data_IF_279468785037
#
_entry.id   IF_279468785037
#
_cell.length_a   1.000
_cell.length_b   1.000
_cell.length_c   1.000
_cell.angle_alpha   90.00
_cell.angle_beta   90.00
_cell.angle_gamma   90.00
#
_symmetry.space_group_name_H-M   'P 1'
#
loop_
_entity.id
_entity.type
_entity.pdbx_description
1 polymer ?
#
# COMPACT_ATOMS: atom_id res chain seq x y z
N UNK A 1 10.34 -16.34 -2.67
CA UNK A 1 8.52 -16.92 -2.58
C UNK A 1 8.65 -16.39 -3.73
N UNK A 2 8.15 -17.33 -5.02
CA UNK A 2 7.73 -17.44 -6.02
C UNK A 2 6.68 -18.13 -6.71
N UNK A 3 6.32 -17.90 -8.26
CA UNK A 3 5.22 -18.90 -8.93
C UNK A 3 5.68 -18.67 -10.56
N UNK A 4 5.28 -19.68 -11.31
CA UNK A 4 5.49 -19.38 -12.67
C UNK A 4 4.56 -19.68 -13.97
N UNK A 5 3.55 -19.40 -13.15
CA UNK A 5 1.51 -19.35 -14.09
C UNK A 5 1.20 -18.69 -13.40
N UNK A 6 0.26 -17.81 -13.82
CA UNK A 6 -0.64 -17.64 -13.60
C UNK A 6 -1.62 -18.55 -13.03
N UNK A 7 -2.63 -17.75 -11.58
CA UNK A 7 -3.77 -19.07 -11.19
C UNK A 7 -4.03 -18.41 -9.59
N UNK A 8 -4.51 -19.25 -9.05
CA UNK A 8 -4.80 -19.27 -7.59
C UNK A 8 -3.75 -19.23 -6.60
N UNK A 9 -4.40 -18.51 -5.16
CA UNK A 9 -2.98 -18.63 -4.47
C UNK A 9 -1.73 -20.06 -4.39
N UNK A 10 -2.18 -20.88 -4.98
CA UNK A 10 -1.64 -22.37 -4.47
C UNK A 10 -0.53 -22.58 -5.74
N UNK A 11 -0.37 -21.48 -6.13
CA UNK A 11 0.85 -21.03 -7.39
C UNK A 11 2.00 -21.12 -6.63
N UNK A 12 1.88 -20.12 -5.64
CA UNK A 12 2.92 -19.84 -5.05
C UNK A 12 3.57 -21.20 -4.14
N UNK A 13 5.55 -20.46 -4.30
CA UNK A 13 6.16 -21.60 -3.81
C UNK A 13 6.95 -21.19 -3.11
N UNK A 14 8.05 -21.77 -2.42
CA UNK A 14 9.05 -21.38 -1.78
C UNK A 14 9.84 -22.52 -2.80
N UNK A 15 11.13 -20.82 -3.38
CA UNK A 15 11.86 -21.92 -4.54
C UNK A 15 13.90 -21.42 -3.24
N UNK A 16 14.53 -22.17 -3.40
CA UNK A 16 15.87 -21.96 -3.40
C UNK A 16 16.68 -21.33 -4.14
N UNK A 17 17.24 -20.27 -4.60
CA UNK A 17 17.77 -19.90 -5.45
C UNK A 17 18.99 -18.76 -4.54
N UNK A 18 20.47 -18.88 -5.42
CA UNK A 18 21.62 -18.19 -5.31
C UNK A 18 21.52 -16.56 -4.49
N UNK A 19 21.41 -16.43 -3.52
CA UNK A 19 21.85 -15.03 -2.86
C UNK A 19 22.27 -14.52 -3.72
N UNK A 20 21.80 -13.02 -4.35
CA UNK A 20 22.33 -11.88 -5.14
C UNK A 20 23.50 -11.14 -4.30
N UNK A 21 24.34 -10.49 -5.27
CA UNK A 21 25.29 -9.49 -4.70
C UNK A 21 24.92 -8.03 -5.12
N UNK A 22 24.86 -6.91 -4.11
CA UNK A 22 24.29 -6.07 -5.18
C UNK A 22 25.72 -5.38 -5.83
N UNK A 23 24.95 -4.71 -6.86
CA UNK A 23 25.88 -3.89 -7.81
C UNK A 23 26.35 -2.19 -7.37
N UNK A 24 26.76 -1.78 -8.15
CA UNK A 24 26.98 -0.16 -8.05
C UNK A 24 25.59 0.80 -7.71
N UNK A 25 25.70 1.23 -6.59
CA UNK A 25 24.86 1.91 -5.93
C UNK A 25 23.59 0.88 -5.44
N UNK A 26 24.01 0.03 -5.51
CA UNK A 26 22.83 -1.05 -4.50
C UNK A 26 22.84 -2.05 -3.20
N UNK A 27 21.90 -2.18 -2.34
CA UNK A 27 22.34 -2.35 -1.19
C UNK A 27 21.48 -4.28 -1.05
N UNK A 28 22.30 -4.76 -0.61
CA UNK A 28 21.95 -6.10 -0.39
C UNK A 28 21.27 -5.79 0.95
N UNK A 29 20.10 -6.40 1.06
CA UNK A 29 19.25 -6.17 2.88
C UNK A 29 18.57 -7.53 2.95
N UNK A 30 19.41 -8.23 4.00
CA UNK A 30 18.66 -9.37 4.81
C UNK A 30 17.36 -8.93 4.98
N UNK A 31 16.40 -9.64 4.94
CA UNK A 31 14.54 -9.04 5.14
C UNK A 31 14.29 -10.15 6.53
N UNK A 32 14.01 -9.24 6.93
CA UNK A 32 13.18 -9.83 8.11
C UNK A 32 12.01 -10.13 8.15
N UNK A 33 11.45 -8.92 7.35
CA UNK A 33 9.73 -9.29 7.07
C UNK A 33 9.07 -8.90 6.08
N UNK A 34 7.96 -8.65 5.24
CA UNK A 34 7.75 -8.34 3.93
C UNK A 34 6.35 -7.78 4.13
N UNK A 35 5.25 -7.36 3.43
CA UNK A 35 3.83 -7.57 3.45
C UNK A 35 2.87 -7.82 2.01
N UNK A 36 2.27 -8.48 2.09
CA UNK A 36 1.39 -8.62 0.66
C UNK A 36 0.34 -7.94 0.34
N UNK A 37 0.11 -7.02 -0.49
CA UNK A 37 -0.88 -6.15 -1.17
C UNK A 37 -1.87 -6.66 -1.95
N UNK A 38 -2.94 -5.55 -1.97
CA UNK A 38 -3.87 -6.52 -2.37
C UNK A 38 -3.95 -6.16 -4.11
N UNK A 39 -2.99 -5.38 -4.38
CA UNK A 39 -2.47 -5.19 -6.25
C UNK A 39 -1.96 -6.42 -6.58
N UNK A 40 -1.13 -7.05 -5.69
CA UNK A 40 -0.17 -8.41 -6.22
C UNK A 40 -1.49 -9.57 -6.60
N UNK A 41 -2.61 -9.23 -5.93
CA UNK A 41 -3.92 -10.81 -6.03
C UNK A 41 -4.08 -10.39 -7.62
N UNK A 42 -3.92 -9.03 -8.41
CA UNK A 42 -4.36 -9.15 -9.70
C UNK A 42 -3.24 -9.97 -10.60
N UNK A 43 -1.68 -9.83 -9.94
CA UNK A 43 -1.34 -9.85 -10.86
C UNK A 43 -0.88 -11.38 -10.78
N UNK A 44 -0.52 -12.03 -9.66
CA UNK A 44 -0.86 -13.23 -9.74
C UNK A 44 -2.01 -14.14 -10.67
N UNK A 45 -3.29 -13.75 -10.17
CA UNK A 45 -4.12 -14.46 -10.59
C UNK A 45 -3.77 -13.92 -12.50
N UNK A 46 -3.13 -13.28 -13.07
CA UNK A 46 -3.73 -12.80 -13.78
C UNK A 46 -4.35 -11.91 -15.01
N UNK A 47 -4.92 -11.38 -13.28
CA UNK A 47 -5.78 -10.37 -14.29
C UNK A 47 -5.39 -9.09 -14.85
N UNK A 48 -3.99 -8.87 -14.71
CA UNK A 48 -3.08 -7.71 -15.13
C UNK A 48 -2.71 -8.31 -16.47
N UNK A 49 -2.51 -9.26 -17.05
CA UNK A 49 -1.13 -9.86 -17.60
C UNK A 49 -1.67 -8.88 -19.63
N UNK A 50 -3.04 -8.25 -19.60
CA UNK A 50 -2.79 -7.52 -21.03
C UNK A 50 -2.10 -6.13 -20.95
N UNK A 51 -1.63 -5.77 -19.79
CA UNK A 51 -1.23 -4.71 -19.47
C UNK A 51 0.43 -4.57 -18.98
N UNK A 52 0.88 -5.59 -18.11
CA UNK A 52 2.15 -6.36 -17.89
C UNK A 52 2.45 -7.42 -18.36
N UNK A 53 3.95 -7.39 -19.31
CA UNK A 53 4.38 -8.93 -20.01
C UNK A 53 4.93 -9.24 -18.30
N UNK A 54 4.63 -10.34 -18.44
CA UNK A 54 4.89 -11.36 -17.21
C UNK A 54 6.06 -11.97 -17.90
N UNK A 55 7.11 -11.98 -17.29
CA UNK A 55 8.50 -12.93 -17.16
C UNK A 55 8.00 -14.25 -16.15
N UNK A 56 8.45 -15.37 -16.29
CA UNK A 56 8.29 -16.51 -15.26
C UNK A 56 9.54 -16.72 -14.65
N UNK A 57 9.87 -17.25 -13.93
CA UNK A 57 9.45 -17.19 -12.55
C UNK A 57 8.96 -15.64 -11.88
N UNK A 58 8.32 -15.68 -11.37
CA UNK A 58 8.08 -14.49 -10.32
C UNK A 58 7.93 -14.05 -9.18
N UNK A 59 8.57 -13.10 -8.98
CA UNK A 59 8.42 -13.26 -7.34
C UNK A 59 7.18 -12.80 -6.46
N UNK A 60 7.15 -12.42 -5.25
CA UNK A 60 6.35 -11.91 -4.34
C UNK A 60 6.08 -11.12 -3.87
N UNK A 61 5.90 -9.97 -3.10
CA UNK A 61 6.33 -8.79 -2.01
C UNK A 61 6.82 -7.59 -2.77
N UNK A 62 6.49 -6.57 -2.47
CA UNK A 62 6.82 -4.92 -2.70
C UNK A 62 7.38 -4.68 -1.07
N UNK A 63 7.03 -4.36 -0.37
CA UNK A 63 7.30 -4.29 0.95
C UNK A 63 8.35 -4.99 1.63
N UNK A 64 9.78 -4.54 2.32
CA UNK A 64 9.94 -5.38 3.49
C UNK A 64 10.89 -4.15 4.75
N UNK A 65 10.96 -5.22 5.44
CA UNK A 65 12.06 -4.20 6.06
C UNK A 65 13.29 -5.68 6.80
N UNK A 66 13.65 -4.94 7.10
CA UNK A 66 15.23 -5.90 7.31
C UNK A 66 16.54 -5.01 7.70
N UNK A 67 17.79 -5.50 7.74
CA UNK A 67 19.12 -5.05 7.86
C UNK A 67 19.87 -5.23 7.35
N UNK A 68 20.60 -4.08 6.65
CA UNK A 68 21.76 -4.13 5.69
C UNK A 68 22.69 -5.34 5.72
N UNK A 69 23.15 -6.31 4.68
CA UNK A 69 23.64 -7.48 4.84
C UNK A 69 25.00 -7.37 4.05
N UNK A 70 25.21 -5.86 3.10
CA UNK A 70 26.44 -5.87 2.14
C UNK A 70 25.49 -4.70 1.46
N UNK A 71 26.63 -3.74 0.70
CA UNK A 71 26.44 -2.50 0.14
C UNK A 71 27.29 -2.82 -1.00
N UNK A 72 27.06 -2.16 -2.55
CA UNK A 72 27.92 -2.24 -3.49
C UNK A 72 28.70 -0.63 -3.49
N UNK A 73 29.21 -1.11 -4.58
CA UNK A 73 30.41 -0.15 -4.83
C UNK A 73 29.70 1.70 -4.99
N UNK A 74 30.07 2.61 -4.30
CA UNK A 74 29.58 4.13 -4.63
C UNK A 74 28.72 4.25 -3.16
N UNK A 75 27.88 3.51 -2.97
CA UNK A 75 27.21 3.16 -1.71
C UNK A 75 28.14 4.02 0.00
N UNK A 76 27.31 5.03 -0.05
CA UNK A 76 27.92 6.31 1.51
C UNK A 76 26.60 6.11 2.29
N UNK A 77 25.42 5.94 2.26
CA UNK A 77 24.34 5.92 2.94
C UNK A 77 23.99 5.04 3.71
N UNK A 78 24.71 3.73 4.03
CA UNK A 78 24.15 2.40 4.37
C UNK A 78 25.43 1.66 4.61
N UNK A 79 25.76 0.96 5.78
CA UNK A 79 26.67 0.17 6.38
C UNK A 79 25.65 -1.07 6.60
N UNK A 80 26.55 -2.17 6.43
CA UNK A 80 25.86 -3.92 7.18
C UNK A 80 25.63 -3.53 9.10
N UNK A 81 24.30 -4.24 8.81
CA UNK A 81 23.77 -4.24 10.09
C UNK A 81 22.75 -3.06 10.08
N UNK A 82 22.87 -2.08 9.86
CA UNK A 82 21.57 -0.67 9.44
C UNK A 82 20.38 -1.34 9.62
N UNK A 83 19.39 -0.94 10.06
CA UNK A 83 18.01 -1.83 10.34
C UNK A 83 17.14 -0.44 8.93
N UNK A 84 16.70 -0.72 7.90
CA UNK A 84 15.90 0.01 7.03
C UNK A 84 14.77 -0.90 6.46
N UNK A 85 13.89 0.29 6.06
CA UNK A 85 13.02 -0.65 5.65
C UNK A 85 12.59 0.20 3.85
N UNK A 86 12.12 -0.40 3.07
CA UNK A 86 11.93 0.17 1.87
C UNK A 86 10.42 -0.90 0.98
N UNK A 87 11.29 -0.54 -1.03
CA UNK A 87 10.46 -1.11 -1.21
C UNK A 87 11.02 -1.51 -2.30
N UNK A 88 10.86 -2.78 -2.94
CA UNK A 88 11.19 -3.03 -4.52
C UNK A 88 11.17 -2.10 -5.69
N UNK A 89 11.63 -2.11 -6.98
CA UNK A 89 12.03 -0.99 -8.14
C UNK A 89 10.50 -1.20 -8.27
N UNK A 90 9.54 -0.03 -8.76
CA UNK A 90 8.37 -0.48 -9.82
C UNK A 90 8.25 -0.97 -10.48
N UNK A 91 7.13 -1.87 -10.61
CA UNK A 91 6.35 -3.49 -10.88
C UNK A 91 7.47 -4.62 -10.91
N UNK A 92 8.73 -4.41 -9.96
CA UNK A 92 9.42 -5.87 -9.36
C UNK A 92 9.00 -5.70 -7.97
N UNK A 93 8.77 -7.31 -7.88
CA UNK A 93 8.35 -7.85 -7.19
C UNK A 93 9.19 -8.81 -6.59
N UNK A 94 9.36 -9.61 -5.13
CA UNK A 94 10.58 -10.34 -4.29
C UNK A 94 10.93 -10.08 -3.16
N UNK A 95 10.24 -8.95 -2.99
CA UNK A 95 10.38 -9.10 -1.19
C UNK A 95 10.01 -9.67 -0.17
N UNK A 96 9.42 -10.66 -0.58
CA UNK A 96 8.90 -12.07 0.46
C UNK A 96 10.26 -12.97 0.06
N UNK A 97 11.47 -12.99 0.19
CA UNK A 97 13.34 -13.47 0.09
C UNK A 97 13.94 -13.31 1.61
N UNK A 98 14.66 -13.84 1.90
CA UNK A 98 15.91 -13.73 2.96
C UNK A 98 16.40 -12.44 2.31
N UNK A 99 16.51 -12.40 1.06
CA UNK A 99 17.78 -11.07 0.83
C UNK A 99 17.01 -10.70 -0.31
N UNK A 100 16.99 -9.34 -0.56
CA UNK A 100 16.83 -8.67 -1.67
C UNK A 100 17.92 -7.64 -1.98
N UNK A 101 18.08 -7.13 -3.26
CA UNK A 101 18.94 -6.19 -3.52
C UNK A 101 18.53 -4.99 -4.04
N UNK A 102 18.03 -3.69 -3.78
CA UNK A 102 18.06 -2.66 -4.25
C UNK A 102 18.38 -1.79 -4.02
N UNK A 103 18.79 -0.29 -5.23
CA UNK A 103 19.05 0.30 -4.96
C UNK A 103 19.02 1.72 -4.10
N UNK A 104 19.84 2.06 -3.49
CA UNK A 104 20.09 2.61 -1.82
C UNK A 104 18.69 3.74 -2.12
N UNK A 105 18.32 4.36 -2.80
CA UNK A 105 17.31 5.27 -2.93
C UNK A 105 16.06 4.88 -2.77
N UNK A 106 15.69 3.53 -2.73
CA UNK A 106 14.52 2.70 -2.31
C UNK A 106 14.25 2.45 -0.86
N UNK A 107 15.52 3.05 0.11
CA UNK A 107 16.03 2.50 1.43
C UNK A 107 15.36 4.08 2.10
N UNK A 108 15.05 3.85 3.98
CA UNK A 108 15.49 4.75 4.56
C UNK A 108 15.41 4.02 6.18
N UNK A 109 16.25 4.57 6.68
CA UNK A 109 15.99 4.37 7.99
C UNK A 109 14.52 3.08 8.71
N UNK A 110 14.60 2.09 9.00
CA UNK A 110 13.13 1.80 9.51
C UNK A 110 13.56 2.28 10.88
N UNK A 111 11.36 2.61 11.40
CA UNK A 111 11.42 3.79 12.34
C UNK A 111 12.26 2.99 13.33
N UNK A 112 12.80 4.00 14.82
CA UNK A 112 13.54 3.44 15.54
C UNK A 112 12.37 3.13 17.28
N UNK A 113 11.03 3.36 17.30
CA UNK A 113 10.02 2.97 17.92
C UNK A 113 9.18 1.79 17.35
N UNK A 114 9.35 0.88 16.52
CA UNK A 114 8.66 -0.10 15.95
C UNK A 114 9.70 -1.16 15.95
N UNK A 115 9.69 -2.57 15.92
CA UNK A 115 9.53 -3.62 15.60
C UNK A 115 9.66 -3.77 13.99
N UNK A 116 10.68 -4.47 13.58
CA UNK A 116 10.82 -4.53 11.78
C UNK A 116 9.43 -5.01 11.22
N UNK A 117 9.22 -6.40 12.02
CA UNK A 117 7.98 -7.40 11.71
C UNK A 117 6.50 -6.24 11.61
N UNK A 118 6.48 -5.46 12.29
CA UNK A 118 5.18 -4.19 12.62
C UNK A 118 5.57 -3.68 11.82
N UNK A 119 6.79 -3.10 11.33
CA UNK A 119 7.09 -1.78 10.70
C UNK A 119 7.14 -2.21 8.81
N UNK A 120 7.36 -3.70 8.73
CA UNK A 120 6.77 -4.05 7.31
C UNK A 120 5.20 -3.94 6.61
N UNK A 121 4.34 -3.33 7.66
CA UNK A 121 2.97 -3.18 7.36
C UNK A 121 2.97 -1.53 6.46
N UNK A 122 3.89 -0.71 6.76
CA UNK A 122 3.77 0.42 6.25
C UNK A 122 4.41 0.96 5.30
N UNK A 123 5.56 0.88 4.43
CA UNK A 123 6.29 0.75 3.40
C UNK A 123 5.31 1.15 2.54
N UNK A 124 4.92 0.42 1.46
CA UNK A 124 3.97 0.90 0.61
C UNK A 124 2.75 1.34 0.99
N UNK A 125 1.84 1.09 1.91
CA UNK A 125 0.45 1.48 2.12
C UNK A 125 0.79 3.10 2.84
N UNK A 126 2.15 3.26 3.27
CA UNK A 126 1.93 4.83 4.18
C UNK A 126 2.74 5.96 2.67
N UNK A 127 3.75 5.61 2.53
CA UNK A 127 4.07 6.57 1.37
C UNK A 127 2.89 6.51 0.31
N UNK A 128 2.02 6.16 0.06
CA UNK A 128 0.87 5.86 -0.75
C UNK A 128 0.06 6.43 -0.49
N UNK A 129 -0.49 6.55 0.96
CA UNK A 129 -1.35 7.42 1.60
C UNK A 129 -0.65 8.89 1.82
N UNK A 130 0.66 9.18 2.47
CA UNK A 130 1.22 10.56 2.23
C UNK A 130 0.95 10.97 0.96
N UNK A 131 1.37 10.38 -0.38
CA UNK A 131 1.43 11.16 -1.73
C UNK A 131 0.06 11.17 -2.15
N UNK A 132 -1.03 10.60 -1.63
CA UNK A 132 -2.22 10.57 -1.67
C UNK A 132 -2.60 11.83 -1.31
N UNK A 133 -2.75 12.38 0.00
CA UNK A 133 -3.24 13.05 0.88
C UNK A 133 -2.44 14.78 0.70
N UNK A 134 -0.67 14.46 0.63
CA UNK A 134 -0.09 15.59 0.88
C UNK A 134 0.57 16.22 -0.85
N UNK A 135 0.31 15.25 -1.66
CA UNK A 135 1.02 15.91 -3.37
C UNK A 135 -0.49 16.11 -3.98
N UNK A 136 -0.98 14.61 -3.98
CA UNK A 136 -2.27 14.80 -5.00
C UNK A 136 -3.27 15.59 -4.31
N UNK A 137 -3.71 15.18 -3.44
CA UNK A 137 -5.18 16.17 -2.53
C UNK A 137 -4.65 17.08 -2.04
N UNK A 138 -3.10 17.69 -1.92
CA UNK A 138 -2.68 18.72 -0.82
C UNK A 138 -3.96 18.85 0.41
N UNK A 139 -4.53 18.30 1.24
CA UNK A 139 -5.24 18.11 1.79
C UNK A 139 -5.04 19.18 3.25
N UNK A 140 -6.05 20.01 3.61
CA UNK A 140 -5.49 21.33 4.07
C UNK A 140 -6.45 20.93 5.41
N UNK A 141 -6.12 21.33 6.80
CA UNK A 141 -6.67 21.47 8.17
C UNK A 141 -8.08 22.09 7.96
N UNK A 142 -8.80 21.31 8.51
CA UNK A 142 -10.68 21.60 8.62
C UNK A 142 -10.94 21.64 6.96
N UNK A 143 -10.15 20.72 6.44
CA UNK A 143 -11.11 20.18 5.24
C UNK A 143 -12.21 18.67 5.91
N UNK A 144 -13.14 18.49 5.01
CA UNK A 144 -13.75 17.33 4.93
C UNK A 144 -12.98 16.16 4.13
N UNK A 145 -12.52 15.12 4.51
CA UNK A 145 -12.10 13.80 3.81
C UNK A 145 -13.02 12.49 3.85
N UNK A 146 -13.18 12.46 2.66
CA UNK A 146 -14.06 10.39 2.62
C UNK A 146 -12.56 9.34 2.40
N UNK A 147 -12.50 8.37 2.98
CA UNK A 147 -11.88 7.63 2.68
C UNK A 147 -12.65 6.33 2.33
N UNK A 148 -12.66 5.24 1.09
CA UNK A 148 -13.21 4.63 0.90
C UNK A 148 -12.35 3.13 0.82
N UNK A 149 -12.93 2.03 1.47
CA UNK A 149 -11.98 1.00 1.99
C UNK A 149 -11.44 1.60 2.81
N UNK A 150 -11.12 2.10 4.18
CA UNK A 150 -10.44 2.75 4.86
C UNK A 150 -10.28 1.35 6.22
N UNK A 151 -10.55 0.12 5.96
CA UNK A 151 -9.75 -0.57 6.79
C UNK A 151 -8.40 -2.04 6.04
N UNK A 152 -8.59 -1.24 4.90
CA UNK A 152 -7.56 -1.69 3.99
C UNK A 152 -5.62 -0.94 4.96
N UNK A 153 -4.35 -1.54 3.72
CA UNK A 153 -3.37 -1.12 4.15
C UNK A 153 -2.94 0.54 4.35
N UNK A 154 -3.63 0.79 2.99
CA UNK A 154 -4.07 2.51 2.76
C UNK A 154 -4.82 2.86 3.22
N UNK A 155 -5.69 2.38 3.31
CA UNK A 155 -6.94 2.95 3.97
C UNK A 155 -6.92 3.56 5.32
N UNK A 156 -6.44 2.55 6.17
CA UNK A 156 -5.87 2.70 7.78
C UNK A 156 -4.93 3.64 8.07
N UNK A 157 -4.12 4.08 6.85
CA UNK A 157 -2.83 4.83 6.99
C UNK A 157 -3.53 6.34 6.65
N UNK A 158 -4.63 6.28 5.68
CA UNK A 158 -5.27 7.67 5.16
C UNK A 158 -6.00 8.17 6.17
N UNK A 159 -6.73 7.34 7.29
CA UNK A 159 -7.94 7.59 8.08
C UNK A 159 -6.42 8.33 8.90
N UNK A 160 -5.49 7.84 9.50
CA UNK A 160 -4.91 8.47 10.67
C UNK A 160 -3.90 9.52 10.40
N UNK A 161 -3.20 9.53 9.04
CA UNK A 161 -2.73 10.97 8.17
C UNK A 161 -3.72 12.00 8.48
N UNK A 162 -5.05 11.74 7.78
CA UNK A 162 -5.85 12.63 7.64
C UNK A 162 -6.47 13.48 8.80
N UNK A 163 -6.62 12.67 9.64
CA UNK A 163 -6.89 13.03 11.07
C UNK A 163 -5.43 14.17 11.83
N UNK A 164 -4.30 13.68 11.54
CA UNK A 164 -3.26 14.35 11.96
C UNK A 164 -2.91 15.54 11.08
N UNK A 165 -3.19 15.69 10.11
CA UNK A 165 -3.21 16.67 9.12
C UNK A 165 -4.38 17.57 9.36
N UNK A 166 -5.17 17.45 10.08
CA UNK A 166 -6.46 18.44 10.62
C UNK A 166 -7.49 18.23 10.12
N UNK A 167 -7.66 17.02 9.04
CA UNK A 167 -9.27 17.06 8.54
C UNK A 167 -10.12 16.55 9.50
N UNK A 168 -11.55 16.83 8.72
CA UNK A 168 -12.68 15.76 9.66
C UNK A 168 -12.85 14.22 8.63
N UNK A 169 -12.50 13.06 9.31
CA UNK A 169 -12.15 12.38 8.40
C UNK A 169 -14.00 11.72 8.20
N UNK A 170 -14.44 11.49 7.18
CA UNK A 170 -15.38 10.40 7.30
C UNK A 170 -14.93 8.85 6.97
N UNK A 171 -15.35 7.84 7.22
CA UNK A 171 -14.45 6.52 6.54
C UNK A 171 -15.38 5.26 6.72
N UNK A 172 -15.86 4.77 5.48
CA UNK A 172 -16.22 3.95 4.94
C UNK A 172 -16.08 2.68 4.87
N UNK A 173 -16.15 1.94 5.79
CA UNK A 173 -15.88 0.16 6.67
C UNK A 173 -17.15 -0.74 6.15
N UNK A 174 -16.81 -2.08 6.50
CA UNK A 174 -17.77 -2.73 7.39
C UNK A 174 -18.29 -2.84 8.37
N UNK A 175 -19.30 -3.05 8.79
CA UNK A 175 -20.38 -2.76 9.87
C UNK A 175 -19.16 -3.01 11.25
N UNK A 176 -18.86 -4.35 11.33
CA UNK A 176 -17.64 -5.10 12.56
C UNK A 176 -16.69 -4.45 12.64
N UNK A 177 -16.24 -2.99 11.72
CA UNK A 177 -14.75 -2.37 11.48
C UNK A 177 -15.10 -0.85 12.16
N UNK A 178 -16.34 -0.16 12.24
CA UNK A 178 -16.49 0.87 12.65
C UNK A 178 -16.14 1.33 13.90
N UNK A 179 -16.06 0.58 14.62
CA UNK A 179 -15.43 1.46 16.15
C UNK A 179 -14.13 1.01 16.34
N UNK A 180 -13.26 0.04 15.02
CA UNK A 180 -11.89 -0.22 14.84
C UNK A 180 -11.31 0.89 14.35
N UNK A 181 -12.43 1.42 13.35
CA UNK A 181 -11.69 2.74 12.34
C UNK A 181 -12.14 4.34 12.83
N UNK A 182 -13.06 4.00 14.36
CA UNK A 182 -13.00 5.36 14.61
C UNK A 182 -11.86 5.53 15.65
N UNK A 183 -11.54 4.38 16.65
CA UNK A 183 -9.95 4.13 17.34
C UNK A 183 -9.05 4.21 16.51
N UNK A 184 -9.02 4.14 15.08
CA UNK A 184 -7.46 5.36 14.46
C UNK A 184 -8.08 6.87 14.18
N UNK A 185 -9.20 7.39 14.04
CA UNK A 185 -9.11 8.81 13.90
C UNK A 185 -9.82 9.16 12.61
N UNK A 186 -11.12 8.18 12.63
CA UNK A 186 -12.29 8.47 11.42
C UNK A 186 -13.14 8.90 13.01
N UNK A 187 -13.66 10.39 12.62
CA UNK A 187 -14.83 11.43 12.95
C UNK A 187 -16.10 10.37 12.93
N UNK A 188 -16.20 10.16 11.43
CA UNK A 188 -17.44 9.66 11.17
C UNK A 188 -16.80 8.20 10.48
N UNK A 189 -17.91 6.74 10.93
CA UNK A 189 -17.82 5.28 10.42
C UNK A 189 -18.87 5.04 9.78
N UNK A 190 -18.72 4.80 8.70
CA UNK A 190 -20.72 4.33 8.26
C UNK A 190 -20.50 3.00 7.40
N UNK A 191 -21.28 2.28 7.31
CA UNK A 191 -21.36 0.85 6.84
C UNK A 191 -21.66 0.88 5.28
N UNK A 192 -20.46 0.85 4.24
CA UNK A 192 -20.51 0.67 3.13
C UNK A 192 -21.87 0.20 2.25
N UNK A 193 -22.64 -0.94 3.19
CA UNK A 193 -23.25 -1.65 2.69
C UNK A 193 -24.57 -1.33 2.71
N UNK A 194 -25.08 -0.44 3.67
CA UNK A 194 -25.98 0.00 3.92
C UNK A 194 -25.69 2.01 3.54
N UNK A 195 -25.28 2.57 3.67
CA UNK A 195 -24.35 3.64 2.98
C UNK A 195 -24.33 4.11 1.54
N UNK A 196 -25.40 4.52 1.25
CA UNK A 196 -25.23 4.41 -0.78
C UNK A 196 -24.62 6.37 -1.01
N UNK A 197 -24.12 6.23 -1.47
CA UNK A 197 -23.52 7.43 -2.56
C UNK A 197 -23.96 8.79 -2.13
N UNK A 198 -25.79 8.96 -2.22
CA UNK A 198 -26.18 9.68 -2.14
C UNK A 198 -26.67 10.32 -0.82
N UNK A 199 -26.65 9.30 0.25
CA UNK A 199 -26.61 9.64 1.76
C UNK A 199 -25.95 10.15 2.63
N UNK A 200 -24.33 10.26 1.52
CA UNK A 200 -23.06 11.07 2.26
C UNK A 200 -23.72 12.38 1.65
N UNK A 201 -22.89 13.33 3.16
CA UNK A 201 -23.04 14.70 2.73
C UNK A 201 -21.65 14.94 1.35
N UNK A 202 -20.91 16.30 1.64
CA UNK A 202 -20.23 16.60 0.44
C UNK A 202 -18.64 17.07 0.87
N UNK A 203 -17.81 16.63 0.24
CA UNK A 203 -16.12 16.47 0.84
C UNK A 203 -15.41 17.44 -0.41
N UNK A 204 -14.38 18.07 1.02
CA UNK A 204 -13.28 18.16 -0.35
C UNK A 204 -12.03 17.57 -0.57
N UNK A 205 -12.01 16.49 -0.15
CA UNK A 205 -11.34 15.57 -0.58
C UNK A 205 -12.26 13.95 -0.50
N UNK A 206 -11.83 13.47 -1.66
CA UNK A 206 -12.01 12.10 -1.52
C UNK A 206 -10.60 11.03 -1.79
N UNK A 207 -10.60 10.05 -1.13
CA UNK A 207 -9.37 8.98 -1.06
C UNK A 207 -10.27 7.43 -1.57
N UNK A 208 -10.15 7.07 -2.61
CA UNK A 208 -10.65 5.67 -3.46
C UNK A 208 -10.08 4.73 -3.62
N UNK A 209 -10.24 3.51 -2.84
CA UNK A 209 -9.58 2.61 -2.72
C UNK A 209 -10.40 1.59 -3.22
N UNK A 210 -11.30 1.48 -3.80
CA UNK A 210 -12.30 0.54 -4.25
C UNK A 210 -12.34 0.59 -5.49
N UNK A 211 -12.68 1.21 -6.38
CA UNK A 211 -12.47 1.42 -7.60
C UNK A 211 -14.03 1.27 -8.58
N UNK A 212 -15.10 1.22 -7.54
CA UNK A 212 -16.37 1.05 -8.04
C UNK A 212 -17.19 2.54 -7.39
N UNK A 213 -18.12 2.75 -8.36
CA UNK A 213 -18.90 3.33 -8.87
C UNK A 213 -18.93 5.38 -8.19
N UNK A 214 -17.32 4.94 -9.19
CA UNK A 214 -16.91 6.60 -8.91
C UNK A 214 -17.11 7.76 -9.25
N UNK A 215 -18.08 7.48 -10.16
CA UNK A 215 -18.91 9.03 -10.62
C UNK A 215 -19.48 9.14 -9.62
N UNK A 216 -20.39 8.51 -9.00
CA UNK A 216 -21.12 8.77 -7.86
C UNK A 216 -21.12 9.49 -6.77
N UNK A 217 -19.31 8.87 -6.10
CA UNK A 217 -18.85 9.42 -5.24
C UNK A 217 -18.42 10.73 -6.21
N UNK A 218 -17.87 10.93 -6.85
CA UNK A 218 -17.32 12.60 -7.40
C UNK A 218 -18.38 13.40 -7.77
N UNK A 219 -19.59 12.94 -7.07
CA UNK A 219 -20.45 14.15 -7.14
C UNK A 219 -21.12 14.24 -5.94
N UNK A 220 -20.19 14.07 -4.79
CA UNK A 220 -19.77 14.53 -3.15
C UNK A 220 -19.27 15.17 -3.42
N UNK A 221 -18.04 15.48 -4.27
CA UNK A 221 -17.43 16.47 -4.15
C UNK A 221 -17.77 17.80 -4.21
N UNK A 222 -17.76 18.69 -2.99
CA UNK A 222 -17.38 20.16 -3.64
C UNK A 222 -17.15 21.02 -4.82
N UNK A 223 -17.51 21.78 -4.86
CA UNK A 223 -17.43 22.41 -6.10
C UNK A 223 -15.72 23.02 -6.96
N UNK A 224 -15.00 22.80 -5.39
CA UNK A 224 -13.30 22.47 -5.50
C UNK A 224 -12.88 21.52 -5.76
N UNK A 225 -13.56 20.40 -5.08
CA UNK A 225 -13.33 19.09 -4.19
C UNK A 225 -12.65 18.09 -5.14
N UNK A 226 -11.73 17.62 -4.85
CA UNK A 226 -11.19 16.82 -5.58
C UNK A 226 -10.71 15.22 -5.43
N UNK A 227 -11.00 14.27 -6.14
CA UNK A 227 -10.78 12.84 -5.78
C UNK A 227 -9.48 12.71 -6.13
N UNK A 228 -8.96 11.05 -5.35
CA UNK A 228 -7.62 10.55 -5.74
C UNK A 228 -7.83 9.33 -5.62
N UNK A 229 -7.97 8.13 -7.07
CA UNK A 229 -8.31 7.15 -7.17
C UNK A 229 -6.96 6.40 -7.02
N UNK A 230 -7.43 5.61 -6.12
CA UNK A 230 -5.81 4.28 -6.02
C UNK A 230 -6.35 3.11 -6.77
N UNK A 231 -7.35 2.67 -6.84
CA UNK A 231 -8.26 1.28 -7.48
C UNK A 231 -8.89 1.63 -7.97
N UNK A 232 -9.06 0.28 -9.35
CA UNK A 232 -9.73 0.20 -10.65
C UNK A 232 -10.74 -1.34 -10.44
N UNK A 233 -11.74 -0.50 -10.61
CA UNK A 233 -12.60 -2.06 -10.37
C UNK A 233 -12.28 -3.27 -11.32
N UNK A 234 -12.00 -4.14 -10.35
CA UNK A 234 -11.12 -5.46 -10.96
C UNK A 234 -12.02 -6.79 -11.84
N UNK A 235 -12.92 -6.14 -11.65
CA UNK A 235 -14.12 -6.91 -12.97
C UNK A 235 -13.85 -6.46 -14.40
N UNK A 236 -13.37 -5.05 -14.56
CA UNK A 236 -13.99 -4.15 -15.23
C UNK A 236 -12.49 -3.07 -15.63
N UNK A 237 -11.39 -3.63 -15.21
CA UNK A 237 -9.97 -2.45 -15.34
C UNK A 237 -9.69 -1.53 -16.99
N UNK A 238 -10.07 -2.29 -17.87
CA UNK A 238 -10.17 -1.68 -19.17
C UNK A 238 -11.18 -0.21 -19.17
N UNK A 239 -12.17 -0.73 -18.61
CA UNK A 239 -13.39 0.28 -18.84
C UNK A 239 -13.31 0.94 -17.83
N UNK A 240 -12.90 0.86 -16.60
CA UNK A 240 -12.29 1.26 -15.55
C UNK A 240 -11.30 2.61 -15.87
N UNK A 241 -10.13 2.51 -16.53
CA UNK A 241 -9.22 3.04 -16.50
C UNK A 241 -9.91 4.05 -18.01
N UNK A 242 -10.30 3.62 -19.04
CA UNK A 242 -11.04 4.72 -20.19
C UNK A 242 -11.77 4.97 -19.29
N UNK A 243 -12.94 4.83 -18.68
CA UNK A 243 -13.79 5.59 -18.06
C UNK A 243 -13.12 7.15 -16.81
N UNK A 244 -12.36 6.22 -16.80
CA UNK A 244 -11.34 7.28 -15.47
C UNK A 244 -10.72 8.49 -16.08
N UNK A 245 -9.99 7.96 -17.11
CA UNK A 245 -9.12 8.75 -18.19
C UNK A 245 -10.08 9.62 -18.49
N UNK A 246 -11.17 9.51 -18.96
CA UNK A 246 -12.38 10.31 -19.75
C UNK A 246 -12.78 10.79 -18.79
N UNK A 247 -13.04 11.05 -17.69
CA UNK A 247 -13.69 11.79 -16.20
C UNK A 247 -12.64 12.80 -16.47
N UNK A 248 -11.02 12.55 -16.33
CA UNK A 248 -10.17 13.26 -16.01
C UNK A 248 -9.71 14.53 -16.86
N UNK A 249 -9.92 14.02 -18.21
CA UNK A 249 -10.50 14.89 -19.47
C UNK A 249 -11.38 15.74 -19.91
N UNK A 250 -12.55 15.60 -18.98
CA UNK A 250 -13.44 16.24 -18.89
C UNK A 250 -13.86 16.93 -18.00
N UNK A 251 -12.81 16.81 -17.08
CA UNK A 251 -12.68 17.54 -15.61
C UNK A 251 -11.61 17.69 -15.44
N UNK A 252 -10.37 18.51 -15.93
CA UNK A 252 -9.13 18.22 -15.23
C UNK A 252 -8.88 18.77 -13.60
N UNK A 253 -8.19 18.05 -13.18
CA UNK A 253 -7.65 18.26 -11.98
C UNK A 253 -8.22 18.03 -10.76
N UNK A 254 -9.60 17.51 -11.32
CA UNK A 254 -10.87 16.90 -9.86
C UNK A 254 -10.63 15.39 -9.72
N UNK A 255 -9.96 14.59 -10.59
CA UNK A 255 -9.70 13.18 -10.29
C UNK A 255 -8.65 13.34 -10.88
N UNK A 256 -7.37 12.61 -10.16
CA UNK A 256 -6.18 12.14 -9.58
C UNK A 256 -5.86 10.34 -9.64
N UNK A 257 -4.66 10.22 -9.87
CA UNK A 257 -4.73 8.84 -10.84
C UNK A 257 -2.85 8.91 -10.48
N UNK A 258 -2.57 8.29 -9.85
CA UNK A 258 -0.89 7.65 -9.52
C UNK A 258 -0.87 6.05 -9.16
N UNK A 259 0.12 5.66 -9.65
CA UNK A 259 1.00 4.69 -9.05
C UNK A 259 1.98 5.07 -8.19
N UNK A 260 2.17 4.24 -7.40
CA UNK A 260 3.25 4.42 -6.18
C UNK A 260 4.92 4.52 -6.58
N UNK A 261 5.54 5.16 -6.21
CA UNK A 261 6.85 4.96 -6.53
C UNK A 261 8.10 6.00 -5.73
N UNK A 262 8.22 5.76 -4.69
CA UNK A 262 8.49 6.72 -3.71
C UNK A 262 9.88 6.52 -3.47
N UNK A 263 10.53 8.05 -3.61
CA UNK A 263 12.07 8.37 -3.46
C UNK A 263 12.38 8.07 -1.90
N UNK A 264 13.50 7.84 -1.56
CA UNK A 264 14.01 7.84 -0.37
C UNK A 264 13.30 8.75 0.45
N UNK A 265 13.25 9.96 0.22
CA UNK A 265 13.05 11.11 0.87
C UNK A 265 11.55 11.17 1.42
N UNK A 266 10.67 10.63 0.71
CA UNK A 266 9.06 10.12 1.07
C UNK A 266 9.45 8.54 1.90
N UNK A 267 9.93 8.02 1.97
CA UNK A 267 10.21 7.09 2.97
C UNK A 267 10.69 7.30 4.23
N UNK A 268 11.92 8.33 4.19
CA UNK A 268 12.00 9.16 5.59
C UNK A 268 10.94 9.65 5.90
N UNK A 269 10.37 10.66 5.20
CA UNK A 269 9.18 11.76 5.46
C UNK A 269 8.32 10.15 6.32
N UNK A 270 7.61 8.73 5.54
CA UNK A 270 6.94 8.09 6.79
C UNK A 270 7.89 7.50 7.76
N UNK A 271 8.57 7.33 7.88
CA UNK A 271 9.87 7.62 8.86
C UNK A 271 9.14 8.73 10.26
N UNK A 272 9.49 9.28 9.98
CA UNK A 272 9.19 10.51 10.72
C UNK A 272 7.86 10.78 11.29
N UNK A 273 7.08 10.27 10.44
CA UNK A 273 5.48 10.62 10.68
C UNK A 273 5.36 9.25 11.81
N UNK A 274 5.48 8.21 11.42
CA UNK A 274 5.61 7.11 12.52
C UNK A 274 6.31 7.12 13.49
N UNK A 275 7.66 8.10 13.80
CA UNK A 275 7.97 8.83 15.32
C UNK A 275 7.74 9.36 16.26
N UNK A 276 7.25 10.03 15.38
CA UNK A 276 6.02 11.21 15.60
C UNK A 276 4.38 10.29 16.01
N UNK A 277 4.64 9.93 16.19
CA UNK A 277 3.27 8.76 16.65
C UNK A 277 1.49 9.28 15.91
N UNK A 278 1.91 10.04 14.71
CA UNK A 278 0.98 10.31 13.69
C UNK A 278 0.60 9.44 12.98
N UNK A 279 1.47 7.99 12.77
CA UNK A 279 0.84 6.67 12.07
C UNK A 279 1.11 5.25 12.55
N UNK A 280 0.86 5.10 12.84
CA UNK A 280 1.43 3.53 13.44
C UNK A 280 0.48 2.63 12.59
N UNK A 281 1.23 1.23 12.34
CA UNK A 281 1.55 0.52 11.66
C UNK A 281 0.06 -0.59 12.42
N UNK A 282 -1.11 -0.89 11.12
CA UNK A 282 -2.00 -1.95 11.48
C UNK A 282 -1.68 -3.17 10.65
N UNK A 283 -1.36 -4.71 11.73
CA UNK A 283 -0.96 -5.50 11.39
C UNK A 283 -2.63 -6.58 11.46
N UNK A 284 -2.57 -7.24 10.39
CA UNK A 284 -4.43 -8.14 10.86
C UNK A 284 -3.56 -9.40 11.23
N UNK A 285 -2.67 -9.92 10.44
CA UNK A 285 -2.24 -11.13 10.75
C UNK A 285 -0.73 -11.86 10.44
N UNK A 286 0.37 -12.01 11.35
CA UNK A 286 1.81 -12.66 10.39
C UNK A 286 1.63 -13.67 10.68
N UNK A 287 2.34 -14.32 9.12
CA UNK A 287 2.29 -15.52 8.99
C UNK A 287 4.05 -16.20 8.44
N UNK A 288 4.02 -17.21 8.57
CA UNK A 288 5.52 -17.92 8.40
C UNK A 288 5.31 -17.76 6.78
N UNK A 289 6.36 -17.34 6.12
CA UNK A 289 6.97 -17.28 4.54
C UNK A 289 6.00 -18.74 4.09
N UNK A 290 5.92 -19.54 4.50
CA UNK A 290 5.45 -20.99 3.85
C UNK A 290 3.76 -20.88 3.45
N UNK A 291 3.44 -20.51 4.34
CA UNK A 291 1.63 -19.77 4.50
C UNK A 291 1.07 -18.73 4.35
N UNK A 292 2.19 -18.46 2.85
CA UNK A 292 1.85 -16.87 1.82
C UNK A 292 0.60 -16.90 1.09
N UNK A 293 0.23 -18.57 1.14
CA UNK A 293 -0.98 -18.62 0.46
C UNK A 293 -1.98 -18.28 0.66
N UNK A 294 -2.37 -18.51 2.38
CA UNK A 294 -3.43 -17.79 3.39
C UNK A 294 -3.27 -16.09 3.11
N UNK A 295 -2.54 -15.77 3.33
CA UNK A 295 -2.83 -14.28 2.85
C UNK A 295 -3.21 -13.95 1.70
N UNK A 296 -2.80 -14.38 0.80
CA UNK A 296 -3.61 -14.02 -0.33
C UNK A 296 -5.13 -14.35 -0.41
N UNK A 297 -5.69 -15.76 0.33
CA UNK A 297 -6.40 -16.14 0.84
C UNK A 297 -7.50 -15.09 1.02
N UNK A 298 -6.90 -14.96 2.72
CA UNK A 298 -7.56 -14.03 3.25
C UNK A 298 -7.76 -12.74 2.87
N UNK A 299 -6.87 -11.68 1.64
CA UNK A 299 -7.09 -10.71 1.26
C UNK A 299 -8.46 -10.27 0.03
N UNK A 300 -8.18 -11.85 -0.50
CA UNK A 300 -9.38 -12.22 -1.16
C UNK A 300 -10.51 -12.47 -0.37
N UNK A 301 -11.20 -12.86 0.53
CA UNK A 301 -11.97 -13.29 1.36
C UNK A 301 -12.69 -11.56 1.80
N UNK A 302 -11.44 -10.73 1.74
CA UNK A 302 -11.76 -8.93 2.13
C UNK A 302 -12.00 -9.04 3.95
N UNK A 303 -12.07 -8.31 4.18
CA UNK A 303 -12.76 -7.56 5.55
C UNK A 303 -11.18 -7.40 6.63
N UNK A 304 -9.91 -7.38 5.73
CA UNK A 304 -8.98 -7.18 6.83
C UNK A 304 -8.78 -5.99 7.35
N UNK A 305 -7.83 -5.73 8.39
CA UNK A 305 -7.75 -4.65 9.24
C UNK A 305 -6.21 -4.35 8.80
N UNK A 306 -5.60 -3.52 8.35
CA UNK A 306 -4.56 -3.45 7.76
C UNK A 306 -3.69 -4.27 6.50
N UNK A 307 -2.87 -4.67 7.14
CA UNK A 307 -1.74 -5.64 6.24
C UNK A 307 -1.85 -7.55 7.08
N UNK A 308 -1.50 -8.16 5.96
CA UNK A 308 -0.64 -9.88 6.41
C UNK A 308 0.74 -8.94 6.46
N UNK A 309 1.49 -9.64 7.15
CA UNK A 309 3.08 -9.58 7.28
C UNK A 309 3.86 -10.85 6.91
N UNK A 310 4.67 -10.98 6.24
CA UNK A 310 4.97 -12.49 6.47
C UNK A 310 6.66 -12.31 7.42
N UNK A 311 6.63 -12.96 8.14
CA UNK A 311 7.89 -13.21 9.06
C UNK A 311 8.50 -14.10 7.92
N UNK A 312 10.00 -13.70 7.31
CA UNK A 312 10.33 -14.08 6.06
C UNK A 312 11.63 -15.38 7.23
N UNK A 313 12.09 -14.97 8.22
CA UNK A 313 12.65 -15.61 8.95
C UNK A 313 12.05 -17.01 9.82
N UNK A 314 10.39 -16.92 9.77
CA UNK A 314 10.08 -18.20 10.53
C UNK A 314 9.83 -19.00 8.83
N UNK A 315 10.47 -20.38 8.85
CA UNK A 315 10.04 -21.41 8.13
C UNK A 315 8.38 -21.84 7.39
#
# INVERSE_FOLDING_TARGET
MRYDRFGPPEVLRVDEVPTPSPGEGEVLVEVHAASVDAAELAFRSGRMRGITRARFPRGVGVDFTGRVASVGAGVRAWRAGDAVWGLMPHFVFGAVADHVVVPERRLASAPGNLGLLEAAALPGAGTTALTALTDKARLAPGERLLVRGATGGVGNVAVQLGKALGAEVTALAGARNLDWIRGLGADEALDYRTTRPQDLGRFDVIVDLVGTDLGAYQARLHRRGRMVALAFDPDRVLRSLLGTGLRAVVRPGRTKLFSNDPSAERIAELTRAVEEGKIRPMVDTVLPMADIAEAHRGLEAGGVRGKYVIDVRRP
#
